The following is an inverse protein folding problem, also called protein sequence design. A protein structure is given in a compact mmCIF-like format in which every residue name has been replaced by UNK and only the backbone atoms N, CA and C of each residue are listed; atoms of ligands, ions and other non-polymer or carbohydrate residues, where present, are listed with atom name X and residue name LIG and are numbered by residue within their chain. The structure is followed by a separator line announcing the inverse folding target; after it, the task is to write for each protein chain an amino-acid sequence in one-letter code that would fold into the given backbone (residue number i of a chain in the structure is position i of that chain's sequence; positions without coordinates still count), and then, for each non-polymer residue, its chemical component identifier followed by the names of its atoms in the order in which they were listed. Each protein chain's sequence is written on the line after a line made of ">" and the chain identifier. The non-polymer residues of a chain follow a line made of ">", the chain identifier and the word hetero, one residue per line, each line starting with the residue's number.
data_IF_995504343803
#
_entry.id   IF_995504343803
#
_cell.length_a   1.000
_cell.length_b   1.000
_cell.length_c   1.000
_cell.angle_alpha   90.00
_cell.angle_beta   90.00
_cell.angle_gamma   90.00
#
_symmetry.space_group_name_H-M   'P 1'
#
loop_
_entity.id
_entity.type
_entity.pdbx_description
1 polymer ?
#
# COMPACT_ATOMS: atom_id res chain seq x y z
N UNK A 1 6.62 -7.58 10.09
CA UNK A 1 7.76 -6.94 11.44
C UNK A 1 6.68 -6.83 12.26
N UNK A 2 7.46 -6.75 13.97
CA UNK A 2 6.57 -6.53 15.28
C UNK A 2 6.38 -5.23 15.31
N UNK A 3 5.56 -4.75 16.41
CA UNK A 3 5.64 -3.49 16.54
C UNK A 3 6.24 -2.72 17.16
N UNK A 4 7.14 -3.41 18.10
CA UNK A 4 8.66 -2.72 18.23
C UNK A 4 9.90 -1.87 17.08
N UNK A 5 9.67 -2.91 16.09
CA UNK A 5 10.37 -3.04 14.64
C UNK A 5 9.63 -1.91 13.92
N UNK A 6 8.68 -1.56 14.03
CA UNK A 6 7.93 -0.22 13.07
C UNK A 6 8.24 1.38 14.12
N UNK A 7 7.60 0.84 15.76
CA UNK A 7 8.01 1.72 16.30
C UNK A 7 9.43 2.64 16.46
N UNK A 8 10.61 1.53 16.04
CA UNK A 8 11.40 2.26 16.49
C UNK A 8 12.07 2.91 14.67
N UNK A 9 11.86 1.91 13.41
CA UNK A 9 11.18 2.10 12.28
C UNK A 9 11.19 4.14 11.85
N UNK A 10 9.98 4.00 12.61
CA UNK A 10 9.06 5.74 12.83
C UNK A 10 10.18 6.45 13.19
N UNK A 11 10.78 6.10 14.72
CA UNK A 11 11.53 7.38 15.08
C UNK A 11 12.93 7.39 14.42
N UNK A 12 13.60 6.57 13.50
CA UNK A 12 14.82 6.36 13.08
C UNK A 12 14.17 7.61 12.00
N UNK A 13 13.20 7.51 10.97
CA UNK A 13 12.85 8.42 10.02
C UNK A 13 12.01 9.76 10.77
N UNK A 14 12.61 9.89 11.97
CA UNK A 14 12.43 11.65 12.41
C UNK A 14 13.67 11.91 12.66
N UNK A 15 14.85 11.44 12.42
CA UNK A 15 16.11 11.89 12.72
C UNK A 15 17.02 12.86 11.31
N UNK A 16 16.42 13.83 11.21
CA UNK A 16 16.82 15.03 10.52
C UNK A 16 18.08 15.65 10.89
N UNK A 17 18.73 15.90 12.03
CA UNK A 17 19.48 16.35 12.67
C UNK A 17 20.21 15.40 13.16
N UNK A 18 20.99 14.74 12.63
CA UNK A 18 22.40 13.46 13.06
C UNK A 18 23.34 14.38 14.44
N UNK A 19 23.27 15.47 14.27
CA UNK A 19 24.23 15.87 15.22
C UNK A 19 23.35 16.17 16.74
N UNK A 20 22.45 16.00 16.75
CA UNK A 20 21.11 16.12 18.03
C UNK A 20 20.02 15.15 17.66
N UNK A 21 20.25 13.82 17.40
CA UNK A 21 19.29 13.12 17.08
C UNK A 21 18.41 13.14 17.98
N UNK A 22 18.11 13.03 19.44
CA UNK A 22 17.19 13.16 20.55
C UNK A 22 16.34 14.57 20.50
N UNK A 23 16.76 15.42 20.19
CA UNK A 23 16.13 16.74 19.78
C UNK A 23 15.14 16.70 18.56
N UNK A 24 15.93 15.99 17.77
CA UNK A 24 15.11 15.95 15.86
C UNK A 24 14.04 15.08 16.12
N UNK A 25 13.90 14.29 16.77
CA UNK A 25 13.25 13.28 17.57
C UNK A 25 11.90 13.81 18.05
N UNK A 26 12.25 14.57 19.13
CA UNK A 26 11.31 15.42 19.99
C UNK A 26 10.59 16.51 19.14
N UNK A 27 11.19 17.32 18.71
CA UNK A 27 10.65 18.09 17.34
C UNK A 27 9.70 17.60 16.99
N UNK A 28 10.20 16.46 15.94
CA UNK A 28 9.42 15.98 14.43
C UNK A 28 8.31 15.08 15.58
N UNK A 29 8.21 14.77 16.63
CA UNK A 29 7.47 14.44 17.81
C UNK A 29 6.32 14.84 17.87
N UNK A 30 6.54 16.22 18.47
CA UNK A 30 5.71 17.05 19.03
C UNK A 30 4.92 17.96 17.18
N UNK A 31 5.57 17.83 16.40
CA UNK A 31 4.44 18.32 15.05
C UNK A 31 4.16 17.49 14.62
N UNK A 32 4.14 15.69 14.58
CA UNK A 32 3.47 14.70 14.65
C UNK A 32 2.26 15.34 15.36
N UNK A 33 2.06 14.84 16.52
CA UNK A 33 0.55 14.96 17.77
C UNK A 33 -0.04 15.90 17.38
N UNK A 34 0.82 17.12 17.00
CA UNK A 34 -0.13 18.61 16.72
C UNK A 34 -0.90 18.43 15.26
N UNK A 35 -0.11 17.69 14.28
CA UNK A 35 -0.86 17.67 13.20
C UNK A 35 -1.77 16.38 13.54
N UNK A 36 -1.32 15.22 14.25
CA UNK A 36 -2.72 14.67 14.24
C UNK A 36 -4.11 15.35 15.06
N UNK A 37 -3.94 16.05 16.21
CA UNK A 37 -4.40 16.94 16.72
C UNK A 37 -5.42 17.93 15.74
N UNK A 38 -4.91 18.25 15.00
CA UNK A 38 -5.74 19.23 14.05
C UNK A 38 -6.42 18.11 12.74
N UNK A 39 -6.26 16.99 12.67
CA UNK A 39 -6.49 16.15 11.54
C UNK A 39 -7.78 16.30 11.78
N UNK A 40 -8.59 15.35 13.36
CA UNK A 40 -9.15 15.88 14.09
C UNK A 40 -10.47 16.55 13.74
N UNK A 41 -10.64 17.56 13.29
CA UNK A 41 -11.04 18.98 13.08
C UNK A 41 -10.75 19.32 11.64
N UNK A 42 -10.11 18.72 10.66
CA UNK A 42 -10.22 18.50 9.34
C UNK A 42 -11.73 18.06 8.78
N UNK A 43 -12.54 18.52 8.31
CA UNK A 43 -13.62 18.04 7.19
C UNK A 43 -12.76 16.16 6.63
N UNK A 44 -13.43 15.30 6.49
CA UNK A 44 -13.35 14.24 6.09
C UNK A 44 -12.79 14.33 4.75
N UNK A 45 -13.06 15.87 3.50
CA UNK A 45 -12.90 15.81 2.06
C UNK A 45 -11.15 15.84 2.40
N UNK A 46 -10.31 16.54 3.13
CA UNK A 46 -8.71 16.36 3.68
C UNK A 46 -8.64 14.96 3.94
N UNK A 47 -7.39 14.71 3.14
CA UNK A 47 -6.94 13.62 2.89
C UNK A 47 -5.46 13.70 3.81
N UNK A 48 -6.81 13.28 5.20
CA UNK A 48 -5.49 13.04 6.21
C UNK A 48 -4.39 11.77 5.97
N UNK A 49 -3.68 11.67 7.40
CA UNK A 49 -2.86 10.30 7.29
C UNK A 49 -3.82 9.35 8.60
N UNK A 50 -4.75 10.10 9.17
CA UNK A 50 -5.69 9.31 9.32
C UNK A 50 -7.06 8.70 8.81
N UNK A 51 -7.41 9.27 8.03
CA UNK A 51 -8.18 9.15 7.01
C UNK A 51 -7.52 8.19 5.94
N UNK A 52 -6.43 8.14 5.27
CA UNK A 52 -6.16 7.12 4.62
C UNK A 52 -6.18 5.69 5.41
N UNK A 53 -6.87 4.90 4.50
CA UNK A 53 -7.03 3.01 4.37
C UNK A 53 -5.34 3.08 4.51
N UNK A 54 -5.51 2.10 5.86
CA UNK A 54 -4.12 1.13 6.05
C UNK A 54 -3.70 0.37 4.88
N UNK A 55 -2.80 0.38 4.78
CA UNK A 55 -1.95 -0.40 3.65
C UNK A 55 -2.13 -1.98 3.92
N UNK A 56 -2.59 -2.39 5.20
CA UNK A 56 -3.14 -3.63 5.87
C UNK A 56 -4.52 -3.80 6.31
N UNK A 57 -5.37 -3.18 5.62
CA UNK A 57 -7.06 -3.22 6.10
C UNK A 57 -7.58 -4.82 5.61
N UNK A 58 -7.87 -4.84 6.52
CA UNK A 58 -8.56 -6.61 6.34
C UNK A 58 -9.56 -6.57 5.42
N UNK A 59 -10.43 -5.72 5.10
CA UNK A 59 -11.06 -5.26 4.61
C UNK A 59 -11.19 -5.29 2.57
N UNK A 60 -10.04 -5.29 2.56
CA UNK A 60 -9.60 -5.56 0.89
C UNK A 60 -8.59 -6.54 0.72
N UNK A 61 -8.69 -7.36 0.03
CA UNK A 61 -7.38 -7.92 -0.52
C UNK A 61 -6.20 -7.00 -0.61
N UNK A 62 -4.81 -7.12 0.20
CA UNK A 62 -3.80 -6.18 -0.02
C UNK A 62 -2.80 -6.76 -1.23
N UNK A 63 -3.20 -5.89 -2.60
CA UNK A 63 -2.70 -5.85 -3.72
C UNK A 63 -1.71 -4.96 -2.99
N UNK A 64 -0.31 -5.66 -1.95
CA UNK A 64 0.42 -5.13 -1.58
C UNK A 64 1.05 -3.73 -3.07
N UNK A 65 1.64 -2.88 -2.24
CA UNK A 65 2.27 -2.11 -3.48
C UNK A 65 3.38 -2.15 -3.89
N UNK A 66 4.00 -2.22 -4.58
CA UNK A 66 5.49 -2.85 -4.72
C UNK A 66 6.11 -1.83 -4.27
N UNK A 67 7.39 -2.02 -3.61
CA UNK A 67 8.22 -1.21 -3.38
C UNK A 67 9.22 -0.56 -4.34
N UNK A 68 8.68 0.23 -5.40
CA UNK A 68 9.49 0.57 -6.54
C UNK A 68 8.70 0.46 -7.66
N UNK A 69 7.88 1.91 -7.87
CA UNK A 69 7.37 2.18 -8.64
C UNK A 69 6.09 1.70 -10.11
N UNK A 70 6.26 0.57 -10.37
CA UNK A 70 5.70 -0.38 -10.75
C UNK A 70 3.98 -0.52 -11.00
N UNK A 71 3.59 -0.07 -11.71
CA UNK A 71 2.02 0.14 -11.82
C UNK A 71 1.65 -1.30 -11.39
N UNK A 72 0.63 -1.21 -10.72
CA UNK A 72 -0.16 -2.46 -10.39
C UNK A 72 -1.09 -2.78 -11.44
N UNK A 73 -0.93 -3.39 -12.27
CA UNK A 73 -2.25 -3.71 -13.41
C UNK A 73 -3.21 -5.24 -12.93
N UNK A 74 -4.17 -4.80 -12.17
CA UNK A 74 -5.63 -5.11 -12.17
C UNK A 74 -6.22 -5.82 -13.17
N UNK A 75 -6.30 -7.08 -13.32
CA UNK A 75 -7.01 -7.38 -14.90
C UNK A 75 -8.15 -7.61 -13.86
N UNK A 76 -9.13 -7.32 -15.20
CA UNK A 76 -11.05 -7.85 -15.15
C UNK A 76 -11.14 -8.76 -15.56
N UNK A 77 -12.38 -9.00 -14.91
CA UNK A 77 -12.70 -10.49 -15.61
C UNK A 77 -12.67 -10.51 -17.04
N UNK A 78 -12.96 -9.78 -17.77
CA UNK A 78 -12.73 -9.66 -19.43
C UNK A 78 -11.42 -10.10 -19.37
N UNK A 79 -10.21 -9.41 -19.22
CA UNK A 79 -8.74 -9.41 -19.49
C UNK A 79 -8.59 -11.26 -19.02
N UNK A 80 -9.22 -11.38 -17.97
CA UNK A 80 -8.49 -12.75 -17.85
C UNK A 80 -9.65 -13.88 -18.34
N UNK A 81 -10.70 -13.68 -19.01
CA UNK A 81 -11.31 -14.35 -20.05
C UNK A 81 -10.72 -14.27 -21.26
N UNK A 82 -10.11 -13.35 -21.89
CA UNK A 82 -9.11 -12.87 -23.04
C UNK A 82 -8.14 -14.01 -22.91
N UNK A 83 -7.42 -13.82 -21.77
CA UNK A 83 -6.00 -14.66 -21.71
C UNK A 83 -6.51 -15.87 -21.73
N UNK A 84 -7.48 -16.56 -20.80
CA UNK A 84 -7.68 -18.08 -20.73
C UNK A 84 -8.19 -18.51 -22.07
N UNK A 85 -9.12 -17.56 -22.81
CA UNK A 85 -9.26 -18.07 -24.25
C UNK A 85 -8.35 -17.94 -24.95
N UNK A 86 -7.33 -17.17 -24.90
CA UNK A 86 -6.16 -17.19 -25.83
C UNK A 86 -5.16 -18.25 -25.73
N UNK A 87 -5.22 -18.68 -24.22
CA UNK A 87 -4.13 -19.92 -24.08
C UNK A 87 -5.54 -21.08 -24.34
N UNK A 88 -6.65 -21.62 -24.08
CA UNK A 88 -7.06 -22.51 -24.89
C UNK A 88 -7.47 -23.05 -26.04
N UNK A 89 -7.35 -21.70 -26.65
CA UNK A 89 -7.73 -21.76 -28.29
C UNK A 89 -5.95 -21.97 -29.33
N UNK A 90 -5.32 -21.92 -28.50
CA UNK A 90 -3.77 -21.87 -28.89
C UNK A 90 -2.96 -23.04 -28.25
N UNK A 91 -3.75 -23.98 -27.50
CA UNK A 91 -3.39 -25.17 -27.20
C UNK A 91 -3.68 -26.42 -27.74
N UNK A 92 -2.79 -27.57 -28.71
CA UNK A 92 -2.60 -28.46 -29.39
C UNK A 92 -4.21 -29.90 -28.81
N UNK A 93 -3.72 -29.70 -27.35
CA UNK A 93 -4.30 -30.80 -26.56
C UNK A 93 -6.15 -30.37 -26.23
N UNK A 94 -6.47 -29.36 -26.36
CA UNK A 94 -7.56 -28.64 -26.31
C UNK A 94 -7.93 -28.38 -27.40
N UNK A 95 -7.43 -28.56 -28.49
CA UNK A 95 -8.55 -28.22 -30.46
C UNK A 95 -9.30 -29.73 -29.83
N UNK A 96 -8.80 -31.08 -29.90
CA UNK A 96 -9.63 -32.37 -29.59
C UNK A 96 -10.40 -32.02 -29.58
N UNK A 97 -10.96 -31.33 -28.57
CA UNK A 97 -12.31 -31.26 -27.62
C UNK A 97 -12.85 -30.56 -28.16
N UNK A 98 -12.19 -29.31 -29.08
CA UNK A 98 -13.18 -27.87 -29.08
C UNK A 98 -13.46 -28.10 -30.75
N UNK A 99 -13.25 -29.34 -31.67
CA UNK A 99 -13.33 -29.96 -32.65
C UNK A 99 -14.68 -30.92 -32.62
N UNK A 100 -14.83 -31.61 -31.56
CA UNK A 100 -15.83 -32.56 -31.39
C UNK A 100 -17.26 -32.24 -31.31
#
# INVERSE_FOLDING_TARGET
>A
MYYMERYLGDLKSFVRNRRYPEGSIAEAYVAKEGLTFCSRYLSSAVDTGMNRMTRNSDDTPSIGHPIGGKKLVCFDHKDLNQAHGYILFNCDEVQEYIRA
#
